data_IF_634429783292
#
_entry.id   IF_634429783292
#
_cell.length_a   1.000
_cell.length_b   1.000
_cell.length_c   1.000
_cell.angle_alpha   90.00
_cell.angle_beta   90.00
_cell.angle_gamma   90.00
#
_symmetry.space_group_name_H-M   'P 1'
#
loop_
_entity.id
_entity.type
_entity.pdbx_description
1 polymer ?
#
# COMPACT_ATOMS: atom_id res chain seq x y z
N UNK A 1 21.64 -3.44 0.25
CA UNK A 1 22.68 -3.47 -0.02
C UNK A 1 23.58 -2.89 -0.20
N UNK A 2 24.80 -2.41 -0.27
CA UNK A 2 25.72 -1.22 -0.12
C UNK A 2 27.31 -2.26 -1.05
N UNK A 3 26.80 -1.25 -2.30
CA UNK A 3 28.03 -2.01 -3.27
C UNK A 3 28.94 -0.56 -3.79
N UNK A 4 30.24 -0.82 -3.22
CA UNK A 4 31.52 -0.15 -3.50
C UNK A 4 32.51 -0.68 -4.92
N UNK A 5 32.73 0.00 -5.43
CA UNK A 5 34.06 -0.35 -6.28
C UNK A 5 33.41 -1.68 -7.33
N UNK A 6 32.17 -2.05 -7.30
CA UNK A 6 31.51 -3.68 -7.88
C UNK A 6 31.81 -4.78 -6.74
N UNK A 7 32.53 -4.15 -5.58
CA UNK A 7 32.63 -5.49 -4.73
C UNK A 7 31.37 -4.59 -3.33
N UNK A 8 30.29 -6.16 -3.08
CA UNK A 8 29.43 -5.63 -1.67
C UNK A 8 30.40 -5.64 -0.54
N UNK A 9 30.22 -4.36 0.26
CA UNK A 9 30.79 -4.06 0.87
C UNK A 9 29.87 -4.16 2.53
N UNK A 10 28.68 -4.00 2.20
CA UNK A 10 28.02 -4.21 3.69
C UNK A 10 26.03 -4.46 3.31
N UNK A 11 25.32 -4.49 4.19
CA UNK A 11 24.19 -4.67 4.22
C UNK A 11 23.28 -3.61 4.54
N UNK A 12 22.81 -3.20 4.21
CA UNK A 12 21.90 -1.83 4.75
C UNK A 12 20.47 -2.45 5.24
N UNK A 13 19.49 -2.43 6.14
CA UNK A 13 18.29 -3.07 6.64
C UNK A 13 17.66 -1.76 6.70
N UNK A 14 16.20 -1.73 6.71
CA UNK A 14 15.51 -0.38 7.41
C UNK A 14 15.48 -0.31 8.76
N UNK A 15 16.16 -1.03 9.72
CA UNK A 15 16.26 -1.20 11.27
C UNK A 15 17.96 0.41 11.27
N UNK A 16 18.41 0.22 9.82
CA UNK A 16 19.78 0.63 9.96
C UNK A 16 19.61 1.92 9.83
N UNK A 17 18.17 2.60 8.72
CA UNK A 17 17.81 3.34 8.91
C UNK A 17 17.48 4.42 9.70
N UNK A 18 16.42 3.84 10.44
CA UNK A 18 15.53 4.02 11.09
C UNK A 18 16.93 4.77 12.72
N UNK A 19 17.48 4.05 12.85
CA UNK A 19 18.84 4.18 13.81
C UNK A 19 18.94 5.84 13.68
N UNK A 20 19.00 6.60 12.85
CA UNK A 20 20.04 7.57 12.23
C UNK A 20 18.75 8.86 12.52
N UNK A 21 17.91 8.74 12.20
CA UNK A 21 16.75 9.41 12.93
C UNK A 21 15.46 9.37 13.70
N UNK A 22 16.22 9.36 14.88
CA UNK A 22 15.17 9.27 16.07
C UNK A 22 13.65 10.18 16.91
N UNK A 23 14.43 11.57 15.93
CA UNK A 23 13.69 12.48 16.90
C UNK A 23 12.35 12.87 15.76
N UNK A 24 12.41 12.09 14.10
CA UNK A 24 11.08 11.38 13.29
C UNK A 24 10.15 10.96 13.46
N UNK A 25 10.20 9.37 14.02
CA UNK A 25 9.81 8.43 14.04
C UNK A 25 8.30 8.58 14.90
N UNK A 26 8.43 9.50 15.82
CA UNK A 26 7.38 9.92 16.85
C UNK A 26 5.94 10.05 16.06
N UNK A 27 6.92 11.49 15.03
CA UNK A 27 5.71 12.57 13.95
C UNK A 27 5.23 11.26 13.04
N UNK A 28 5.96 10.88 12.92
CA UNK A 28 5.69 9.08 11.50
C UNK A 28 4.66 8.85 11.85
N UNK A 29 4.85 7.87 13.82
CA UNK A 29 4.19 6.91 14.34
C UNK A 29 2.94 7.71 14.34
N UNK A 30 2.54 8.92 15.07
CA UNK A 30 1.36 9.80 14.64
C UNK A 30 0.67 10.57 13.72
N UNK A 31 1.46 10.95 12.36
CA UNK A 31 0.72 10.83 11.27
C UNK A 31 0.19 9.65 10.70
N UNK A 32 0.89 8.05 10.73
CA UNK A 32 0.42 6.93 10.19
C UNK A 32 -1.25 6.20 11.02
N UNK A 33 -0.95 7.06 12.54
CA UNK A 33 -2.03 6.42 13.50
C UNK A 33 -3.32 7.65 13.29
N UNK A 34 -2.96 8.82 12.58
CA UNK A 34 -3.97 9.79 11.89
C UNK A 34 -4.74 9.08 10.46
N UNK A 35 -3.39 8.99 9.34
CA UNK A 35 -4.18 7.95 8.60
C UNK A 35 -4.94 6.87 8.59
N UNK A 36 -5.12 6.13 9.36
CA UNK A 36 -5.43 5.00 10.13
C UNK A 36 -6.80 5.37 10.49
N UNK A 37 -6.92 6.86 11.12
CA UNK A 37 -7.85 6.79 11.37
C UNK A 37 -9.06 7.31 10.78
N UNK A 38 -8.66 8.48 9.59
CA UNK A 38 -9.45 8.36 8.35
C UNK A 38 -9.54 7.54 7.34
N UNK A 39 -9.08 6.53 7.61
CA UNK A 39 -8.98 5.15 6.49
C UNK A 39 -10.60 4.11 7.46
N UNK A 40 -11.02 4.65 8.52
CA UNK A 40 -11.90 4.02 8.63
C UNK A 40 -13.07 5.06 8.76
N UNK A 41 -13.36 6.23 8.05
CA UNK A 41 -14.23 6.68 7.56
C UNK A 41 -14.32 6.77 6.24
N UNK A 42 -13.72 6.90 4.83
CA UNK A 42 -14.04 6.86 3.75
C UNK A 42 -12.88 6.15 2.25
N UNK A 43 -13.56 4.68 2.17
CA UNK A 43 -13.17 4.47 1.13
C UNK A 43 -13.07 3.00 1.18
N UNK A 44 -14.26 2.04 0.61
CA UNK A 44 -13.73 1.31 -0.33
C UNK A 44 -12.84 1.80 -1.25
N UNK A 45 -11.70 0.41 -1.11
CA UNK A 45 -10.51 1.27 -1.99
C UNK A 45 -10.54 0.79 -3.55
N UNK A 46 -11.29 2.29 -3.73
CA UNK A 46 -11.38 2.14 -5.26
C UNK A 46 -10.44 1.62 -6.18
N UNK A 47 -9.95 0.31 -6.55
CA UNK A 47 -9.11 0.07 -7.17
C UNK A 47 -9.49 -0.11 -8.85
N UNK A 48 -8.15 0.50 -9.12
CA UNK A 48 -8.50 0.06 -11.02
C UNK A 48 -7.82 -1.11 -11.89
N UNK A 49 -8.05 -1.83 -12.45
CA UNK A 49 -7.40 -3.02 -13.06
C UNK A 49 -8.18 -3.49 -13.75
N UNK A 50 -8.43 -4.90 -14.47
CA UNK A 50 -9.66 -5.81 -15.08
C UNK A 50 -10.70 -6.24 -14.10
N UNK A 51 -12.07 -6.07 -14.49
CA UNK A 51 -12.93 -7.18 -13.53
C UNK A 51 -12.60 -8.98 -13.64
N UNK A 52 -12.58 -9.80 -12.64
CA UNK A 52 -12.29 -10.98 -12.39
C UNK A 52 -13.38 -11.71 -13.20
N UNK A 53 -14.78 -11.16 -13.06
CA UNK A 53 -16.15 -12.16 -13.79
C UNK A 53 -15.74 -11.13 -15.06
N UNK A 54 -15.74 -10.00 -15.49
CA UNK A 54 -16.10 -9.75 -17.18
C UNK A 54 -14.81 -9.50 -18.10
N UNK A 55 -14.06 -9.70 -17.06
CA UNK A 55 -12.58 -9.54 -17.94
C UNK A 55 -12.38 -7.69 -18.45
N UNK A 56 -13.33 -7.10 -18.13
CA UNK A 56 -13.26 -5.78 -18.70
C UNK A 56 -12.34 -4.71 -17.38
N UNK A 57 -12.02 -3.51 -18.07
CA UNK A 57 -11.24 -2.65 -17.24
C UNK A 57 -12.58 -1.79 -16.40
N UNK A 58 -11.87 -1.73 -15.27
CA UNK A 58 -12.86 -0.40 -14.42
C UNK A 58 -11.62 0.02 -13.74
N UNK A 59 -11.89 1.05 -13.86
CA UNK A 59 -11.42 2.38 -12.68
C UNK A 59 -12.27 1.95 -11.05
N UNK A 60 -12.96 1.96 -10.89
CA UNK A 60 -14.07 1.67 -9.68
C UNK A 60 -14.08 0.29 -9.13
N UNK A 61 -13.30 -1.34 -9.26
CA UNK A 61 -13.04 -2.19 -9.07
C UNK A 61 -13.70 -2.21 -7.10
N UNK A 62 -13.81 -3.30 -6.47
CA UNK A 62 -14.32 -3.81 -5.48
C UNK A 62 -13.87 -5.47 -4.78
N UNK A 63 -13.56 -5.17 -3.75
CA UNK A 63 -13.41 -6.87 -3.43
C UNK A 63 -14.71 -7.53 -2.83
N UNK A 64 -15.09 -8.43 -3.55
CA UNK A 64 -15.74 -9.34 -3.06
C UNK A 64 -15.70 -10.60 -3.11
N UNK A 65 -15.98 -11.28 -2.08
CA UNK A 65 -15.14 -12.34 -1.79
C UNK A 65 -13.78 -13.26 -2.62
N UNK A 66 -12.95 -12.02 -2.00
CA UNK A 66 -11.21 -12.43 -2.58
C UNK A 66 -10.97 -12.07 -4.49
N UNK A 67 -12.40 -11.78 -4.98
CA UNK A 67 -12.42 -11.11 -6.35
C UNK A 67 -12.43 -9.41 -6.37
N UNK A 68 -12.00 -9.08 -7.18
CA UNK A 68 -12.44 -7.35 -7.84
C UNK A 68 -13.26 -7.60 -8.55
N UNK A 69 -14.67 -6.99 -8.54
CA UNK A 69 -15.93 -6.76 -9.08
C UNK A 69 -15.98 -5.45 -10.10
N UNK A 70 -16.40 -5.38 -10.90
CA UNK A 70 -17.14 -3.58 -11.33
C UNK A 70 -18.08 -3.73 -10.90
N UNK A 71 -18.66 -2.43 -11.53
CA UNK A 71 -20.36 -2.20 -11.19
C UNK A 71 -21.25 -2.86 -11.15
N UNK A 72 -21.27 -3.66 -12.74
CA UNK A 72 -21.80 -4.24 -13.08
C UNK A 72 -22.10 -5.58 -12.63
N UNK A 73 -21.25 -6.38 -12.39
CA UNK A 73 -20.89 -7.91 -11.96
C UNK A 73 -21.03 -7.94 -10.49
N UNK A 74 -21.44 -6.84 -9.83
CA UNK A 74 -21.40 -6.87 -8.42
C UNK A 74 -23.07 -6.92 -7.93
N UNK A 75 -23.42 -6.20 -8.95
CA UNK A 75 -25.23 -5.66 -9.19
C UNK A 75 -26.16 -6.61 -9.55
N UNK A 76 -25.46 -8.29 -9.95
CA UNK A 76 -25.92 -9.47 -10.18
C UNK A 76 -26.28 -10.21 -9.07
#
# INVERSE_FOLDING_TARGET
>A
MVVDEGKLVGIVTARDILKVAPEIIEILIESARISETESTFLREEVLAGYCDECGEWSDSLVEVDGRFLCSECRST
#
